data_IF_974423129018
#
_entry.id   IF_974423129018
#
_cell.length_a   1.000
_cell.length_b   1.000
_cell.length_c   1.000
_cell.angle_alpha   90.00
_cell.angle_beta   90.00
_cell.angle_gamma   90.00
#
_symmetry.space_group_name_H-M   'P 1'
#
loop_
_entity.id
_entity.type
_entity.pdbx_description
1 polymer ?
#
# COMPACT_ATOMS: atom_id res chain seq x y z
N UNK A 1 11.67 -2.51 10.44
CA UNK A 1 10.59 -3.67 10.64
C UNK A 1 9.79 -2.93 10.40
N UNK A 2 8.94 -2.20 9.25
CA UNK A 2 7.58 -2.34 9.42
C UNK A 2 6.84 -4.39 9.16
N UNK A 3 6.12 -4.96 10.17
CA UNK A 3 6.06 -5.95 9.98
C UNK A 3 4.30 -6.07 9.36
N UNK A 4 3.78 -4.84 9.28
CA UNK A 4 2.08 -4.68 8.98
C UNK A 4 1.74 -4.68 7.88
N UNK A 5 2.69 -4.24 6.58
CA UNK A 5 3.04 -3.91 5.16
C UNK A 5 3.47 -5.02 4.44
N UNK A 6 2.99 -4.92 2.89
CA UNK A 6 4.04 -5.66 2.35
C UNK A 6 5.35 -5.31 1.51
N UNK A 7 6.47 -5.87 2.16
CA UNK A 7 7.89 -5.14 1.61
C UNK A 7 7.54 -5.66 -0.29
N UNK A 8 8.41 -5.02 -0.90
CA UNK A 8 8.49 -5.05 -1.94
C UNK A 8 10.47 -5.01 -2.30
N UNK A 9 10.97 -6.13 -2.75
CA UNK A 9 12.50 -6.08 -2.48
C UNK A 9 13.11 -5.42 -3.86
N UNK A 10 11.97 -5.61 -4.80
CA UNK A 10 13.31 -5.55 -6.02
C UNK A 10 12.04 -4.31 -6.88
N UNK A 11 13.07 -3.44 -8.21
CA UNK A 11 12.51 -3.06 -8.88
C UNK A 11 11.69 -3.71 -9.42
N UNK A 12 11.48 -4.68 -9.90
CA UNK A 12 10.86 -6.06 -10.94
C UNK A 12 9.58 -6.54 -9.52
N UNK A 13 9.43 -6.42 -8.35
CA UNK A 13 8.62 -6.79 -7.53
C UNK A 13 7.08 -5.38 -7.22
N UNK A 14 8.09 -4.21 -7.52
CA UNK A 14 7.51 -2.52 -7.56
C UNK A 14 6.64 -2.77 -9.12
N UNK A 15 7.32 -2.97 -10.44
CA UNK A 15 6.98 -3.37 -11.64
C UNK A 15 5.70 -4.73 -11.51
N UNK A 16 5.89 -5.31 -10.96
CA UNK A 16 4.43 -6.27 -10.94
C UNK A 16 3.42 -5.69 -10.25
N UNK A 17 3.83 -5.53 -9.06
CA UNK A 17 2.54 -4.67 -8.09
C UNK A 17 2.33 -3.82 -8.84
N UNK A 18 2.68 -3.07 -9.57
CA UNK A 18 1.59 -2.23 -10.62
C UNK A 18 1.05 -2.65 -11.62
N UNK A 19 1.55 -3.24 -12.58
CA UNK A 19 0.81 -3.99 -13.91
C UNK A 19 0.07 -4.98 -13.70
N UNK A 20 0.15 -5.70 -12.37
CA UNK A 20 -1.07 -6.91 -12.16
C UNK A 20 -2.54 -6.59 -11.28
N UNK A 21 -2.62 -4.48 -10.83
CA UNK A 21 -3.33 -4.68 -10.25
C UNK A 21 -4.13 -3.43 -11.05
N UNK A 22 -5.31 -3.52 -12.24
CA UNK A 22 -5.52 -3.41 -13.06
C UNK A 22 -7.30 -2.17 -12.79
N UNK A 23 -7.66 -2.79 -11.75
CA UNK A 23 -9.15 -2.04 -11.32
C UNK A 23 -8.61 -1.70 -9.85
N UNK A 24 -7.46 -2.00 -9.02
CA UNK A 24 -7.28 -1.59 -7.91
C UNK A 24 -6.14 -0.20 -7.97
N UNK A 25 -6.50 0.52 -7.01
CA UNK A 25 -5.20 1.54 -6.42
C UNK A 25 -4.12 1.14 -5.87
N UNK A 26 -2.95 0.88 -6.66
CA UNK A 26 -1.87 1.16 -5.74
C UNK A 26 -1.10 1.82 -5.12
N UNK A 27 -1.01 1.75 -3.88
CA UNK A 27 -0.36 2.84 -2.89
C UNK A 27 1.10 2.02 -2.50
N UNK A 28 2.16 2.88 -2.90
CA UNK A 28 3.84 2.36 -2.81
C UNK A 28 4.72 3.68 -1.42
N UNK A 29 5.08 3.31 -0.79
CA UNK A 29 6.06 3.92 0.15
C UNK A 29 7.16 3.71 -0.31
N UNK A 30 7.80 4.84 -0.92
CA UNK A 30 9.31 4.76 -0.82
C UNK A 30 9.75 4.94 0.41
N UNK A 31 11.02 4.81 1.44
CA UNK A 31 11.39 5.50 2.16
C UNK A 31 12.29 3.82 3.34
N UNK A 32 13.38 4.12 4.19
CA UNK A 32 14.13 3.03 4.72
C UNK A 32 13.34 3.03 6.39
N UNK A 33 13.02 1.26 6.75
CA UNK A 33 12.52 0.97 7.48
C UNK A 33 12.89 1.65 8.98
N UNK A 34 14.12 2.15 9.24
CA UNK A 34 14.44 2.78 10.36
C UNK A 34 14.52 4.51 10.42
N UNK A 35 14.22 4.69 9.39
CA UNK A 35 13.33 6.23 8.99
C UNK A 35 12.30 6.41 10.19
N UNK A 36 12.75 6.88 11.30
CA UNK A 36 10.92 7.69 12.46
C UNK A 36 9.78 8.08 11.57
N UNK A 37 9.84 9.11 10.50
CA UNK A 37 9.00 9.45 9.77
C UNK A 37 8.18 8.61 8.39
N UNK A 38 8.80 7.30 8.24
CA UNK A 38 8.28 5.90 7.80
C UNK A 38 7.75 5.24 8.63
N UNK A 39 7.80 5.06 9.78
CA UNK A 39 7.19 4.51 10.97
C UNK A 39 5.93 4.84 11.04
N UNK A 40 5.91 6.55 10.88
CA UNK A 40 4.99 6.68 11.79
C UNK A 40 3.56 6.75 9.97
N UNK A 41 4.21 6.99 9.36
CA UNK A 41 3.54 6.32 7.64
C UNK A 41 3.10 5.26 7.28
N UNK A 42 3.85 4.50 7.76
CA UNK A 42 3.50 2.95 8.30
C UNK A 42 2.19 2.54 9.03
N UNK A 43 1.83 3.48 10.15
CA UNK A 43 1.56 3.19 10.87
C UNK A 43 -0.03 3.83 10.50
N UNK A 44 -0.01 5.57 10.58
CA UNK A 44 -1.13 5.79 9.76
C UNK A 44 -1.58 4.58 8.32
N UNK A 45 -0.97 4.80 7.50
CA UNK A 45 -1.26 3.65 6.21
C UNK A 45 -1.90 2.62 6.80
N UNK A 46 -1.72 1.80 7.48
CA UNK A 46 -2.11 0.57 8.23
C UNK A 46 -3.09 1.04 8.87
N UNK A 47 -3.80 1.64 9.63
CA UNK A 47 -5.34 2.13 10.08
C UNK A 47 -5.95 2.74 9.22
N UNK A 48 -5.57 3.34 7.96
CA UNK A 48 -6.73 3.58 6.98
C UNK A 48 -7.01 2.63 6.14
N UNK A 49 -6.05 1.53 5.86
CA UNK A 49 -6.17 1.29 4.51
C UNK A 49 -7.92 -0.29 4.69
N UNK A 50 -7.95 -0.48 5.73
CA UNK A 50 -9.25 -0.83 5.79
C UNK A 50 -10.35 0.04 5.27
N UNK A 51 -10.49 1.39 5.61
CA UNK A 51 -11.17 2.58 5.58
C UNK A 51 -11.63 2.54 3.96
N UNK A 52 -10.19 3.07 3.52
CA UNK A 52 -10.05 3.00 2.10
C UNK A 52 -10.57 1.89 1.41
N UNK A 53 -10.38 0.66 1.33
CA UNK A 53 -10.95 -0.69 1.01
C UNK A 53 -12.00 -0.37 0.76
N UNK A 54 -12.82 0.10 1.84
CA UNK A 54 -14.44 0.27 2.16
C UNK A 54 -14.93 1.17 2.02
N UNK A 55 -14.58 2.28 1.14
CA UNK A 55 -15.04 3.64 0.49
C UNK A 55 -14.41 3.07 -0.93
N UNK A 56 -13.86 2.37 -1.76
CA UNK A 56 -13.50 2.41 -2.61
C UNK A 56 -14.56 0.98 -3.33
N UNK A 57 -14.53 -0.09 -1.83
CA UNK A 57 -16.02 -1.30 -2.40
C UNK A 57 -17.21 -0.67 -2.87
N UNK A 58 -17.73 0.51 -1.98
CA UNK A 58 -18.92 1.18 -2.09
C UNK A 58 -19.08 1.98 -3.38
N UNK A 59 -18.09 2.25 -4.30
CA UNK A 59 -18.24 3.15 -5.48
C UNK A 59 -18.36 1.74 -6.39
N UNK A 60 -19.10 1.86 -7.44
CA UNK A 60 -19.09 -0.09 -7.73
C UNK A 60 -17.84 -0.26 -8.83
N UNK A 61 -16.50 0.47 -9.03
CA UNK A 61 -15.69 -0.19 -9.91
C UNK A 61 -14.26 0.11 -9.59
N UNK A 62 -13.84 0.52 -8.36
CA UNK A 62 -12.13 0.29 -7.79
C UNK A 62 -12.50 -0.36 -6.57
N UNK A 63 -11.44 -1.54 -6.48
CA UNK A 63 -11.00 -2.09 -5.21
C UNK A 63 -9.63 -1.05 -4.49
N UNK A 64 -9.06 -1.12 -3.44
CA UNK A 64 -8.05 -0.92 -2.94
C UNK A 64 -6.93 -2.01 -2.62
N UNK A 65 -5.53 -1.97 -2.83
CA UNK A 65 -4.72 -2.58 -2.38
C UNK A 65 -3.60 -1.70 -1.75
N UNK A 66 -2.85 -2.01 -0.72
CA UNK A 66 -1.79 -1.32 -0.12
C UNK A 66 -0.77 -2.32 0.56
N UNK A 67 0.39 -1.59 -0.62
CA UNK A 67 1.61 -2.78 -0.91
C UNK A 67 2.58 -1.87 0.25
#
# INVERSE_FOLDING_TARGET
MSYMLQHLTSGWDVDQAIINEEERLVCIRFGHDYDPDCMKMDELLFKVADDIKNFFQNLHDHHFYML
#
